data_IF_667605500033
#
_entry.id   IF_667605500033
#
_cell.length_a   1.000
_cell.length_b   1.000
_cell.length_c   1.000
_cell.angle_alpha   90.00
_cell.angle_beta   90.00
_cell.angle_gamma   90.00
#
_symmetry.space_group_name_H-M   'P 1'
#
loop_
_entity.id
_entity.type
_entity.pdbx_description
1 polymer ?
#
# COMPACT_ATOMS: atom_id res chain seq x y z
N UNK A 1 -1.21 32.09 7.02
CA UNK A 1 -1.42 31.40 7.96
C UNK A 1 -0.58 30.45 8.78
N UNK A 2 -0.03 30.21 9.56
CA UNK A 2 1.59 29.73 9.93
C UNK A 2 1.47 28.51 9.97
N UNK A 3 0.40 27.93 10.48
CA UNK A 3 0.35 26.50 10.81
C UNK A 3 -0.56 25.70 9.88
N UNK A 4 -0.58 26.29 8.86
CA UNK A 4 -1.31 25.67 7.67
C UNK A 4 -0.35 25.99 6.51
N UNK A 5 0.57 26.84 6.90
CA UNK A 5 1.92 26.80 5.61
C UNK A 5 3.12 25.74 6.30
N UNK A 6 3.32 25.16 7.86
CA UNK A 6 4.02 24.25 8.21
C UNK A 6 3.49 23.04 8.01
N UNK A 7 2.23 22.74 8.04
CA UNK A 7 1.42 21.22 7.90
C UNK A 7 1.30 21.38 5.90
N UNK A 8 1.19 22.35 5.47
CA UNK A 8 1.62 22.09 3.69
C UNK A 8 3.07 22.13 3.78
N UNK A 9 3.63 22.55 3.96
CA UNK A 9 5.54 21.91 4.47
C UNK A 9 6.07 20.64 4.36
N UNK A 10 5.82 20.35 5.08
CA UNK A 10 5.51 18.86 5.93
C UNK A 10 4.79 17.83 4.71
N UNK A 11 3.62 17.96 4.32
CA UNK A 11 2.86 17.33 3.46
C UNK A 11 3.49 17.24 2.17
N UNK A 12 4.44 18.65 1.90
CA UNK A 12 4.98 18.43 0.59
C UNK A 12 6.85 18.06 0.64
N UNK A 13 7.44 18.16 2.34
CA UNK A 13 8.42 16.87 2.33
C UNK A 13 8.30 15.57 2.20
N UNK A 14 7.20 15.15 2.44
CA UNK A 14 7.35 13.74 2.27
C UNK A 14 7.81 13.18 0.51
N UNK A 15 9.09 12.80 0.77
CA UNK A 15 10.26 12.09 -0.06
C UNK A 15 9.66 10.74 0.28
N UNK A 16 8.60 10.37 -0.29
CA UNK A 16 8.45 8.91 -0.54
C UNK A 16 8.82 8.31 -1.36
N UNK A 17 9.62 7.61 -0.47
CA UNK A 17 10.23 6.59 -1.27
C UNK A 17 9.47 5.34 -2.21
N UNK A 18 9.66 5.63 -3.45
CA UNK A 18 8.76 5.04 -4.31
C UNK A 18 8.75 3.40 -4.54
N UNK A 19 10.03 3.01 -4.00
CA UNK A 19 10.21 1.65 -4.24
C UNK A 19 9.98 1.06 -2.83
N UNK A 20 10.29 2.04 -1.75
CA UNK A 20 9.75 1.36 -0.34
C UNK A 20 8.11 1.33 -0.62
N UNK A 21 7.78 1.97 -0.80
CA UNK A 21 5.67 2.40 -1.18
C UNK A 21 5.26 1.14 -1.50
N UNK A 22 6.20 0.45 -2.42
CA UNK A 22 5.56 -0.15 -3.70
C UNK A 22 6.29 -1.88 -2.79
N UNK A 23 7.21 -2.00 -2.21
CA UNK A 23 7.46 -2.95 -0.89
C UNK A 23 6.28 -3.24 0.35
N UNK A 24 6.10 -1.70 0.74
CA UNK A 24 5.40 -1.83 1.71
C UNK A 24 3.61 -2.37 1.50
N UNK A 25 3.21 -2.14 0.18
CA UNK A 25 1.62 -2.23 -0.53
C UNK A 25 2.03 -3.48 -0.41
N UNK A 26 3.22 -4.88 -1.07
CA UNK A 26 3.05 -5.98 -1.28
C UNK A 26 3.06 -6.40 0.18
N UNK A 27 3.96 -5.72 1.21
CA UNK A 27 4.01 -6.36 2.39
C UNK A 27 2.63 -6.40 3.34
N UNK A 28 1.98 -5.56 3.37
CA UNK A 28 0.80 -5.23 3.23
C UNK A 28 -0.55 -6.27 3.11
N UNK A 29 -0.71 -6.67 1.39
CA UNK A 29 -1.33 -7.17 1.35
C UNK A 29 -1.10 -8.70 1.29
N UNK A 30 0.45 -9.51 1.55
CA UNK A 30 0.76 -10.66 2.32
C UNK A 30 0.01 -10.37 3.93
N UNK A 31 0.12 -9.46 4.55
CA UNK A 31 -0.15 -9.67 5.70
C UNK A 31 -1.68 -9.65 6.10
N UNK A 32 -2.29 -9.09 5.37
CA UNK A 32 -4.19 -9.39 4.91
C UNK A 32 -4.53 -10.71 4.26
N UNK A 33 -3.72 -11.35 3.45
CA UNK A 33 -3.55 -12.70 2.98
C UNK A 33 -3.68 -13.55 4.26
N UNK A 34 -2.22 -13.53 5.20
CA UNK A 34 -1.95 -14.08 5.94
C UNK A 34 -2.89 -14.17 7.35
N UNK A 35 -3.48 -13.07 7.69
CA UNK A 35 -4.92 -13.42 8.80
C UNK A 35 -5.91 -13.85 7.95
N UNK A 36 -6.53 -13.24 7.11
CA UNK A 36 -7.00 -14.39 6.41
C UNK A 36 -7.56 -15.37 6.51
N UNK A 37 -6.11 -16.19 5.89
CA UNK A 37 -5.79 -18.17 6.03
C UNK A 37 -6.33 -18.23 7.63
N UNK A 38 -5.50 -17.52 8.21
CA UNK A 38 -5.38 -17.84 9.94
C UNK A 38 -6.76 -17.33 10.70
N UNK A 39 -7.91 -16.68 10.20
CA UNK A 39 -8.67 -16.59 10.88
C UNK A 39 -9.48 -17.82 11.39
N UNK A 40 -9.29 -19.02 10.75
CA UNK A 40 -10.30 -20.04 11.74
C UNK A 40 -9.45 -20.09 13.11
N UNK A 41 -8.28 -20.33 12.99
CA UNK A 41 -7.47 -20.22 14.25
C UNK A 41 -7.86 -18.80 15.65
N UNK A 42 -7.92 -18.23 14.93
CA UNK A 42 -8.08 -16.65 15.63
C UNK A 42 -9.46 -16.65 16.51
N UNK A 43 -10.63 -17.46 15.50
CA UNK A 43 -11.83 -17.31 16.18
C UNK A 43 -12.14 -18.63 17.01
N UNK A 44 -11.20 -19.47 17.01
CA UNK A 44 -11.30 -21.36 18.11
C UNK A 44 -10.41 -20.56 18.81
N UNK A 45 -9.03 -19.50 19.21
CA UNK A 45 -8.65 -18.87 20.12
C UNK A 45 -9.55 -17.72 20.79
N UNK A 46 -10.24 -17.00 20.11
CA UNK A 46 -11.09 -16.39 21.28
C UNK A 46 -12.37 -16.97 21.72
N UNK A 47 -13.10 -17.63 21.20
CA UNK A 47 -14.11 -18.62 21.18
C UNK A 47 -13.32 -19.27 22.80
N UNK A 48 -11.94 -20.51 22.99
CA UNK A 48 -11.52 -20.59 23.88
C UNK A 48 -11.93 -19.97 25.36
N UNK A 49 -11.13 -18.94 24.99
CA UNK A 49 -10.54 -17.57 26.03
C UNK A 49 -12.45 -17.10 26.86
N UNK A 50 -12.84 -16.89 26.24
CA UNK A 50 -14.84 -16.91 26.26
C UNK A 50 -15.05 -17.37 26.96
N UNK A 51 -14.63 -19.04 26.92
CA UNK A 51 -15.34 -20.45 28.00
C UNK A 51 -14.29 -20.13 29.14
N UNK A 52 -13.59 -19.58 29.05
CA UNK A 52 -12.41 -19.86 30.00
C UNK A 52 -13.20 -18.81 31.49
N UNK A 53 -13.67 -17.39 30.91
CA UNK A 53 -13.92 -16.53 31.84
C UNK A 53 -15.52 -16.37 32.42
N UNK A 54 -16.15 -17.43 31.31
CA UNK A 54 -17.51 -17.40 32.26
C UNK A 54 -17.65 -18.84 33.37
N UNK A 55 -16.67 -19.85 33.24
CA UNK A 55 -16.67 -20.37 34.31
C UNK A 55 -16.35 -19.77 35.93
N UNK A 56 -16.09 -18.79 35.64
CA UNK A 56 -15.18 -17.98 37.35
C UNK A 56 -16.48 -16.95 38.06
N UNK A 57 -17.84 -16.87 37.44
CA UNK A 57 -18.67 -15.95 37.63
C UNK A 57 -19.95 -15.98 38.09
N UNK A 58 -20.49 -16.89 38.14
CA UNK A 58 -21.96 -17.93 37.80
C UNK A 58 -22.55 -19.04 38.87
N UNK A 59 -23.33 -18.78 39.86
CA UNK A 59 -23.71 -19.36 40.84
C UNK A 59 -24.84 -20.50 39.84
N UNK A 60 -24.38 -22.16 40.33
CA UNK A 60 -25.14 -23.19 39.64
C UNK A 60 -26.65 -23.30 39.39
N UNK A 61 -27.31 -22.43 39.60
CA UNK A 61 -29.01 -22.55 39.04
C UNK A 61 -29.49 -21.78 37.90
N UNK A 62 -28.65 -21.74 36.52
CA UNK A 62 -28.82 -20.81 35.25
C UNK A 62 -28.50 -21.76 34.38
N UNK A 63 -27.94 -23.13 34.86
CA UNK A 63 -27.33 -23.29 32.90
C UNK A 63 -28.08 -23.35 31.53
N UNK A 64 -29.45 -22.98 32.21
CA UNK A 64 -30.13 -22.69 30.67
C UNK A 64 -29.97 -21.84 29.43
N UNK A 65 -29.05 -20.62 29.94
CA UNK A 65 -28.97 -19.69 28.93
C UNK A 65 -27.03 -19.37 28.97
N UNK A 66 -26.15 -20.18 29.40
CA UNK A 66 -25.03 -20.26 28.55
C UNK A 66 -25.21 -21.42 27.04
N UNK A 67 -25.80 -20.76 26.41
CA UNK A 67 -25.28 -21.38 25.28
C UNK A 67 -24.14 -20.55 24.65
N UNK A 68 -23.19 -20.78 24.54
CA UNK A 68 -22.47 -20.16 23.17
C UNK A 68 -23.35 -20.89 22.18
N UNK A 69 -23.61 -19.43 21.34
CA UNK A 69 -24.49 -19.15 20.04
C UNK A 69 -23.55 -20.20 18.65
N UNK A 70 -23.44 -20.74 18.58
CA UNK A 70 -22.71 -21.27 17.62
C UNK A 70 -22.96 -21.06 15.96
N UNK A 71 -23.90 -19.90 16.25
CA UNK A 71 -24.63 -19.26 15.23
C UNK A 71 -23.49 -17.68 15.40
N UNK A 72 -23.67 -17.35 16.56
CA UNK A 72 -22.32 -16.02 16.66
C UNK A 72 -21.37 -15.99 16.07
N UNK A 73 -20.74 -17.42 16.52
CA UNK A 73 -19.12 -17.71 15.96
C UNK A 73 -19.15 -18.12 14.65
N UNK A 74 -20.09 -18.22 13.87
CA UNK A 74 -19.97 -18.38 12.35
C UNK A 74 -20.73 -17.25 11.41
N UNK A 75 -21.75 -16.26 12.47
CA UNK A 75 -21.92 -15.21 11.87
C UNK A 75 -20.35 -14.14 12.42
N UNK A 76 -19.81 -14.38 12.96
CA UNK A 76 -18.14 -13.57 13.54
C UNK A 76 -17.29 -14.02 12.47
N UNK A 77 -16.86 -15.13 11.70
CA UNK A 77 -16.03 -15.53 10.41
C UNK A 77 -16.15 -14.97 9.36
N UNK A 78 -18.01 -14.81 9.46
CA UNK A 78 -18.24 -14.72 8.01
C UNK A 78 -18.18 -13.18 7.95
N UNK A 79 -18.37 -12.12 8.82
CA UNK A 79 -18.13 -10.29 9.01
C UNK A 79 -16.48 -10.16 8.76
N UNK A 80 -15.43 -11.26 9.67
CA UNK A 80 -14.47 -11.04 9.10
C UNK A 80 -13.57 -11.07 8.29
N UNK A 81 -14.31 -12.35 7.29
CA UNK A 81 -13.73 -13.12 5.99
C UNK A 81 -14.07 -12.07 5.11
N UNK A 82 -15.17 -11.21 5.26
CA UNK A 82 -15.97 -10.16 4.12
C UNK A 82 -15.15 -8.97 4.46
N UNK A 83 -14.70 -8.40 5.62
CA UNK A 83 -14.02 -7.42 6.00
C UNK A 83 -12.38 -7.30 5.66
N UNK A 84 -12.15 -8.34 5.65
CA UNK A 84 -10.67 -9.18 5.10
C UNK A 84 -10.62 -8.83 3.53
N UNK A 85 -11.71 -9.58 2.51
CA UNK A 85 -12.03 -9.12 1.61
C UNK A 85 -12.15 -8.32 0.77
N UNK A 86 -12.69 -7.56 1.34
CA UNK A 86 -13.18 -5.79 1.31
C UNK A 86 -11.70 -5.07 1.34
N UNK A 87 -10.55 -5.34 2.32
CA UNK A 87 -9.77 -4.56 1.87
C UNK A 87 -8.51 -4.83 0.90
N UNK A 88 -8.20 -6.18 1.08
CA UNK A 88 -7.78 -6.47 -0.51
C UNK A 88 -8.03 -6.69 -1.04
N UNK A 89 -9.47 -6.28 -1.56
CA UNK A 89 -10.13 -6.29 -3.09
C UNK A 89 -9.71 -4.67 -3.33
N UNK A 90 -9.90 -3.74 -2.07
CA UNK A 90 -9.53 -1.74 -2.04
C UNK A 90 -7.96 -1.74 -2.62
N UNK A 91 -7.25 -2.60 -1.87
CA UNK A 91 -5.76 -2.83 -2.09
C UNK A 91 -5.58 -2.74 -4.22
N UNK A 92 -5.98 -4.10 -4.09
CA UNK A 92 -5.49 -4.42 -5.48
C UNK A 92 -5.96 -3.72 -6.47
N UNK A 93 -7.68 -2.66 -6.15
CA UNK A 93 -8.20 -1.61 -7.05
C UNK A 93 -7.49 -0.39 -7.22
N UNK A 94 -7.35 -0.03 -6.33
CA UNK A 94 -6.63 1.07 -5.72
C UNK A 94 -5.33 1.15 -6.37
N UNK A 95 -4.68 0.31 -6.26
CA UNK A 95 -2.66 0.34 -6.15
C UNK A 95 -2.54 -1.33 -7.65
N UNK A 96 -3.65 -1.12 -8.57
CA UNK A 96 -3.34 -2.03 -9.67
C UNK A 96 -2.51 -1.46 -10.37
N UNK A 97 -2.52 -0.33 -10.89
CA UNK A 97 -1.75 0.62 -11.65
C UNK A 97 -0.89 1.49 -10.69
N UNK A 98 0.98 0.55 -10.96
CA UNK A 98 1.79 0.81 -10.10
C UNK A 98 2.81 1.54 -11.26
N UNK A 99 2.15 1.86 -12.46
CA UNK A 99 3.28 2.50 -13.40
C UNK A 99 3.63 3.64 -13.37
N UNK A 100 3.05 4.69 -13.00
CA UNK A 100 3.19 6.03 -12.43
C UNK A 100 4.32 6.49 -11.35
N UNK A 101 4.36 5.12 -10.31
CA UNK A 101 5.62 5.02 -9.51
C UNK A 101 6.90 4.49 -10.33
N UNK A 102 6.82 3.99 -11.16
CA UNK A 102 8.10 3.49 -12.19
C UNK A 102 8.34 5.04 -12.79
N UNK A 103 7.46 5.22 -13.36
CA UNK A 103 7.67 6.96 -14.31
C UNK A 103 8.49 7.39 -13.29
N UNK A 104 7.83 8.28 -12.21
CA UNK A 104 8.56 9.30 -10.85
C UNK A 104 9.77 8.63 -10.44
N UNK A 105 9.72 7.90 -10.50
CA UNK A 105 11.50 7.07 -10.13
C UNK A 105 12.40 7.29 -11.21
N UNK A 106 11.89 7.29 -12.26
CA UNK A 106 12.99 7.08 -13.90
C UNK A 106 13.16 9.12 -14.16
N UNK A 107 11.89 9.87 -13.34
CA UNK A 107 12.17 11.72 -13.38
C UNK A 107 12.29 12.39 -11.92
N UNK A 108 13.24 11.53 -11.19
CA UNK A 108 13.46 12.12 -9.81
C UNK A 108 14.73 12.58 -10.43
N UNK A 109 14.80 13.86 -9.88
CA UNK A 109 15.93 15.35 -9.90
C UNK A 109 17.32 14.74 -9.86
N UNK A 110 17.12 13.86 -8.34
CA UNK A 110 18.35 13.91 -8.01
C UNK A 110 19.51 12.63 -8.58
N UNK A 111 18.78 11.63 -9.40
CA UNK A 111 19.40 10.36 -9.97
C UNK A 111 19.71 11.05 -11.70
N UNK A 112 18.96 12.29 -12.10
CA UNK A 112 19.39 12.73 -13.55
C UNK A 112 21.48 12.84 -13.52
N UNK A 113 21.72 13.30 -12.41
CA UNK A 113 23.37 13.66 -11.94
C UNK A 113 24.22 12.24 -12.41
N UNK A 114 23.59 11.11 -12.36
CA UNK A 114 23.95 9.74 -12.46
C UNK A 114 23.94 9.15 -13.74
N UNK A 115 23.13 9.35 -14.27
CA UNK A 115 22.11 9.02 -15.69
C UNK A 115 23.48 9.74 -16.69
N UNK A 116 24.15 10.10 -16.61
CA UNK A 116 25.19 10.90 -17.27
C UNK A 116 26.44 9.48 -17.58
N UNK A 117 26.40 9.03 -16.14
CA UNK A 117 27.33 7.66 -15.45
C UNK A 117 26.67 6.53 -15.90
N UNK A 118 25.35 6.33 -15.44
CA UNK A 118 24.57 4.89 -15.84
C UNK A 118 23.45 5.17 -15.99
N UNK A 119 22.92 5.16 -16.70
CA UNK A 119 21.45 5.14 -17.22
C UNK A 119 20.38 4.12 -16.71
N UNK A 120 19.37 4.27 -16.28
CA UNK A 120 18.75 3.08 -15.50
C UNK A 120 18.12 2.11 -17.14
N UNK A 121 18.35 1.79 -17.89
CA UNK A 121 17.77 1.26 -18.90
C UNK A 121 16.60 0.65 -18.57
N UNK A 122 16.30 -0.32 -17.50
CA UNK A 122 15.26 -1.24 -16.99
C UNK A 122 14.62 -0.22 -16.43
N UNK A 123 14.24 0.60 -15.87
CA UNK A 123 13.43 1.74 -15.44
C UNK A 123 12.61 2.66 -16.37
N UNK A 124 14.06 2.53 -17.61
CA UNK A 124 13.61 3.13 -19.01
C UNK A 124 12.45 2.18 -19.61
N UNK A 125 13.02 1.03 -19.88
CA UNK A 125 11.96 -0.02 -20.20
C UNK A 125 10.75 -0.61 -19.17
N UNK A 126 10.32 -0.24 -18.57
CA UNK A 126 9.23 -0.55 -17.52
C UNK A 126 8.17 0.72 -17.66
N UNK A 127 8.96 2.00 -17.66
CA UNK A 127 8.77 3.16 -17.99
C UNK A 127 7.38 2.89 -19.32
N UNK A 128 8.38 2.37 -20.30
CA UNK A 128 7.66 2.19 -21.62
C UNK A 128 6.38 1.46 -21.13
N UNK A 129 6.81 0.17 -20.89
CA UNK A 129 5.88 -0.65 -21.02
C UNK A 129 4.55 -0.32 -20.17
N UNK A 130 4.65 0.08 -19.14
CA UNK A 130 3.83 1.04 -18.57
C UNK A 130 2.99 2.01 -19.44
N UNK A 131 4.05 3.07 -20.18
CA UNK A 131 2.99 4.00 -21.29
C UNK A 131 3.37 3.33 -22.26
N UNK A 132 2.60 2.80 -23.23
CA UNK A 132 3.21 2.34 -24.64
C UNK A 132 3.29 3.60 -25.64
N UNK A 133 2.27 4.21 -25.34
CA UNK A 133 2.28 5.81 -26.18
C UNK A 133 3.74 6.86 -26.37
N UNK A 134 4.68 6.19 -25.54
CA UNK A 134 5.54 6.75 -24.82
C UNK A 134 7.41 6.26 -26.13
N UNK A 135 7.61 6.90 -27.14
CA UNK A 135 8.84 6.57 -27.47
C UNK A 135 10.05 6.39 -26.93
N UNK A 136 10.70 4.94 -26.63
CA UNK A 136 11.98 4.42 -25.47
C UNK A 136 13.06 5.20 -26.11
N UNK A 137 13.31 5.80 -27.41
CA UNK A 137 14.46 6.68 -27.64
C UNK A 137 14.46 8.25 -27.78
N UNK A 138 13.07 8.52 -27.82
CA UNK A 138 12.75 10.26 -27.25
C UNK A 138 13.17 10.67 -26.06
N UNK A 139 12.26 9.10 -24.99
CA UNK A 139 12.31 9.45 -23.73
C UNK A 139 13.69 9.41 -23.28
N UNK A 140 14.53 8.89 -23.59
CA UNK A 140 16.10 8.13 -23.18
C UNK A 140 16.56 9.36 -23.31
N UNK A 141 16.60 10.04 -24.74
CA UNK A 141 17.54 11.40 -25.07
C UNK A 141 16.97 12.70 -24.53
N UNK A 142 15.55 13.09 -24.30
CA UNK A 142 15.21 13.58 -22.97
C UNK A 142 15.75 13.36 -21.61
N UNK A 143 15.69 12.36 -21.19
CA UNK A 143 16.16 12.34 -19.84
C UNK A 143 17.79 12.50 -19.37
N UNK A 144 18.50 11.97 -20.57
CA UNK A 144 19.94 12.22 -21.11
C UNK A 144 19.84 14.44 -21.20
N UNK A 145 19.30 14.80 -21.71
CA UNK A 145 19.39 15.89 -22.11
C UNK A 145 19.15 17.01 -20.60
N UNK A 146 17.98 16.57 -20.20
CA UNK A 146 17.95 17.15 -18.69
C UNK A 146 19.22 17.19 -17.56
N UNK A 147 19.82 16.52 -18.21
CA UNK A 147 21.08 16.45 -17.09
C UNK A 147 22.46 17.17 -17.59
N UNK A 148 21.93 17.61 -18.88
CA UNK A 148 23.25 18.73 -19.35
C UNK A 148 22.79 20.11 -19.02
N UNK A 149 21.42 20.40 -19.33
CA UNK A 149 20.84 21.88 -18.10
C UNK A 149 20.66 21.94 -17.15
N UNK A 150 21.65 22.09 -16.31
CA UNK A 150 21.71 22.39 -15.13
C UNK A 150 20.67 23.70 -14.73
N UNK A 151 19.93 23.87 -15.09
CA UNK A 151 19.71 25.35 -15.40
C UNK A 151 18.15 25.48 -16.19
N UNK A 152 17.40 24.58 -15.97
CA UNK A 152 15.83 24.68 -16.22
C UNK A 152 15.25 24.69 -14.88
N UNK A 153 14.51 26.02 -14.68
CA UNK A 153 13.66 26.85 -14.11
C UNK A 153 12.25 25.63 -14.21
N UNK A 154 11.55 25.63 -12.62
CA UNK A 154 10.60 24.77 -12.80
C UNK A 154 9.50 24.45 -13.99
N UNK A 155 9.58 22.98 -14.49
CA UNK A 155 8.14 22.97 -15.63
C UNK A 155 6.62 23.16 -14.90
N UNK A 156 6.63 24.71 -14.74
CA UNK A 156 4.83 24.84 -15.02
C UNK A 156 4.87 26.40 -15.54
N UNK A 157 4.75 25.76 -16.86
CA UNK A 157 3.90 26.80 -17.87
C UNK A 157 3.09 26.01 -19.15
N UNK A 158 2.06 25.23 -18.85
CA UNK A 158 1.34 24.98 -19.91
C UNK A 158 -0.42 25.34 -19.81
N UNK A 159 -0.24 26.33 -20.08
CA UNK A 159 -1.68 27.02 -20.20
C UNK A 159 -2.45 27.69 -18.89
#
# INVERSE_FOLDING_TARGET
MPHIEIIFKQLQTINTDLIKAKQELKNFENAMQKIRNEIDKIIDKIDSELLETEDELVPQKRRRYARYDRSVSINRKIEALEVCDSIIKQIKTRFTFTGHLIAAALFMKEDFIEYQKYFPDQLLSDTVNAYQFIEKIVLKQNCKYFTKEKSCKPFLCYH
#
